data_IF_655672922773
#
_entry.id   IF_655672922773
#
_cell.length_a   1.000
_cell.length_b   1.000
_cell.length_c   1.000
_cell.angle_alpha   90.00
_cell.angle_beta   90.00
_cell.angle_gamma   90.00
#
_symmetry.space_group_name_H-M   'P 1'
#
loop_
_entity.id
_entity.type
_entity.pdbx_description
1 polymer ?
#
# COMPACT_ATOMS: atom_id res chain seq x y z
N UNK A 1 -5.18 -14.65 5.36
CA UNK A 1 -4.68 -15.17 6.08
C UNK A 1 -3.79 -14.69 7.76
N UNK A 2 -4.85 -15.00 8.33
CA UNK A 2 -4.57 -14.34 9.91
C UNK A 2 -3.44 -14.56 10.57
N UNK A 3 -2.96 -13.45 11.85
CA UNK A 3 -1.46 -13.86 12.44
C UNK A 3 -1.28 -14.95 12.67
N UNK A 4 -1.86 -15.60 13.09
CA UNK A 4 -1.82 -17.13 13.92
C UNK A 4 -1.50 -18.17 12.35
N UNK A 5 -2.26 -18.15 11.48
CA UNK A 5 -2.00 -19.03 10.34
C UNK A 5 -0.36 -18.52 9.44
N UNK A 6 -0.32 -17.32 9.79
CA UNK A 6 1.48 -17.22 9.43
C UNK A 6 2.72 -17.60 10.24
N UNK A 7 1.80 -17.60 11.61
CA UNK A 7 3.29 -18.05 12.84
C UNK A 7 3.14 -19.17 12.40
N UNK A 8 2.19 -20.25 11.91
CA UNK A 8 2.03 -21.64 12.10
C UNK A 8 2.93 -22.60 10.74
N UNK A 9 2.76 -21.05 10.07
CA UNK A 9 3.67 -21.58 8.89
C UNK A 9 5.21 -21.31 8.87
N UNK A 10 5.45 -20.50 9.62
CA UNK A 10 6.47 -19.99 10.14
C UNK A 10 7.33 -20.89 11.24
N UNK A 11 6.75 -21.10 11.96
CA UNK A 11 7.10 -22.57 12.92
C UNK A 11 7.49 -23.65 12.57
N UNK A 12 6.78 -24.23 11.30
CA UNK A 12 6.77 -25.22 10.66
C UNK A 12 8.08 -25.45 9.55
N UNK A 13 8.06 -24.43 9.06
CA UNK A 13 9.43 -24.23 8.31
C UNK A 13 10.61 -23.73 8.78
N UNK A 14 10.41 -23.23 9.92
CA UNK A 14 12.04 -23.19 10.73
C UNK A 14 12.18 -24.32 11.89
N UNK A 15 11.04 -25.17 11.95
CA UNK A 15 11.72 -26.32 12.90
C UNK A 15 12.29 -27.43 12.18
N UNK A 16 13.12 -28.00 13.00
CA UNK A 16 14.26 -28.68 12.06
C UNK A 16 15.12 -28.32 11.14
N UNK A 17 15.11 -27.05 10.53
CA UNK A 17 16.00 -26.55 9.39
C UNK A 17 16.88 -26.23 9.72
N UNK A 18 18.47 -27.06 8.76
CA UNK A 18 19.40 -26.85 9.07
C UNK A 18 19.63 -25.16 8.49
N UNK A 19 19.11 -24.60 7.88
CA UNK A 19 19.55 -23.32 7.66
C UNK A 19 19.18 -22.35 8.39
N UNK A 20 18.42 -22.43 9.95
CA UNK A 20 18.26 -21.13 10.75
C UNK A 20 18.61 -22.71 12.44
N UNK A 21 19.66 -22.64 12.70
CA UNK A 21 19.85 -23.61 13.77
C UNK A 21 19.48 -22.97 14.88
N UNK A 22 19.56 -21.20 15.21
CA UNK A 22 19.70 -20.63 16.14
C UNK A 22 18.54 -19.52 15.98
N UNK A 23 17.26 -19.22 15.84
CA UNK A 23 16.43 -18.68 15.89
C UNK A 23 16.03 -18.12 16.46
N UNK A 24 16.10 -16.33 16.22
CA UNK A 24 16.27 -15.07 17.68
C UNK A 24 14.70 -14.32 16.62
N UNK A 25 13.77 -14.42 17.53
CA UNK A 25 13.34 -14.98 18.47
C UNK A 25 13.36 -16.58 18.70
N UNK A 26 13.51 -17.35 19.85
CA UNK A 26 13.46 -18.75 19.76
C UNK A 26 11.74 -19.42 19.44
N UNK A 27 11.91 -20.37 18.42
CA UNK A 27 10.52 -21.05 18.28
C UNK A 27 9.75 -21.03 19.22
N UNK A 28 9.93 -21.44 20.32
CA UNK A 28 9.14 -21.66 22.05
C UNK A 28 8.92 -20.41 22.47
N UNK A 29 9.44 -19.12 22.26
CA UNK A 29 8.82 -17.97 22.64
C UNK A 29 7.82 -17.84 21.25
N UNK A 30 7.98 -17.91 20.13
CA UNK A 30 7.22 -17.79 19.02
C UNK A 30 5.41 -18.69 19.26
N UNK A 31 5.90 -19.67 19.55
CA UNK A 31 4.49 -20.98 19.82
C UNK A 31 3.42 -20.12 21.42
N UNK A 32 4.71 -19.89 22.41
CA UNK A 32 4.10 -18.96 23.92
C UNK A 32 3.05 -17.86 23.01
N UNK A 33 3.86 -17.16 22.37
CA UNK A 33 3.01 -16.00 21.75
C UNK A 33 2.16 -16.63 21.05
N UNK A 34 1.71 -17.31 19.97
CA UNK A 34 0.93 -17.72 19.32
C UNK A 34 -0.79 -18.73 20.17
N UNK A 35 -0.11 -19.12 21.37
CA UNK A 35 -0.83 -19.83 22.53
C UNK A 35 -1.87 -18.62 23.01
N UNK A 36 -0.61 -17.58 23.85
CA UNK A 36 -1.07 -16.02 24.05
C UNK A 36 -2.36 -15.28 23.74
N UNK A 37 -2.36 -15.57 22.57
CA UNK A 37 -3.32 -14.84 21.42
C UNK A 37 -4.28 -15.82 20.91
N UNK A 38 -4.35 -17.44 20.91
CA UNK A 38 -5.34 -18.14 20.85
C UNK A 38 -6.10 -18.13 22.41
N UNK A 39 -5.89 -17.42 23.60
CA UNK A 39 -6.43 -17.67 24.72
C UNK A 39 -6.95 -16.40 25.20
N UNK A 40 -6.24 -15.49 24.33
CA UNK A 40 -6.78 -14.09 23.95
C UNK A 40 -7.95 -13.59 23.57
N UNK A 41 -8.49 -14.43 22.09
CA UNK A 41 -9.29 -14.35 21.41
C UNK A 41 -10.35 -15.40 21.80
N UNK A 42 -10.20 -16.47 22.48
CA UNK A 42 -11.10 -17.05 23.15
C UNK A 42 -12.04 -16.29 24.27
N UNK A 43 -10.52 -15.74 24.68
CA UNK A 43 -11.55 -14.55 25.94
C UNK A 43 -12.17 -13.23 25.63
N UNK A 44 -12.04 -12.83 24.37
CA UNK A 44 -12.38 -11.57 23.75
C UNK A 44 -14.20 -12.32 22.94
N UNK A 45 -14.15 -13.58 22.88
CA UNK A 45 -15.58 -13.99 22.00
C UNK A 45 -16.90 -13.58 23.40
N UNK A 46 -17.54 -13.34 23.55
CA UNK A 46 -18.12 -12.85 24.51
C UNK A 46 -17.53 -12.01 25.84
N UNK A 47 -16.46 -11.21 25.69
CA UNK A 47 -15.55 -10.72 26.67
C UNK A 47 -15.61 -9.09 26.53
N UNK A 48 -16.04 -8.16 27.75
CA UNK A 48 -15.71 -6.40 27.56
C UNK A 48 -14.50 -5.79 26.90
N UNK A 49 -14.46 -4.53 27.15
CA UNK A 49 -13.60 -3.75 26.15
C UNK A 49 -11.91 -4.64 27.02
N UNK A 50 -11.86 -4.48 28.13
CA UNK A 50 -10.75 -5.30 28.58
C UNK A 50 -10.07 -6.31 27.66
N UNK A 51 -10.97 -7.54 27.65
CA UNK A 51 -10.55 -8.76 26.95
C UNK A 51 -9.87 -8.51 25.57
N UNK A 52 -11.34 -7.51 24.99
CA UNK A 52 -10.34 -7.03 23.66
C UNK A 52 -8.98 -6.42 23.51
N UNK A 53 -9.07 -5.16 24.64
CA UNK A 53 -7.67 -4.67 24.51
C UNK A 53 -6.69 -5.87 24.90
N UNK A 54 -6.90 -6.63 25.26
CA UNK A 54 -5.79 -7.81 25.64
C UNK A 54 -5.70 -9.01 24.64
N UNK A 55 -6.60 -9.02 23.58
CA UNK A 55 -6.19 -9.71 22.03
C UNK A 55 -5.40 -8.96 21.82
N UNK A 56 -5.63 -7.52 21.29
CA UNK A 56 -4.82 -6.41 20.14
C UNK A 56 -3.60 -6.64 20.90
N UNK A 57 -2.86 -6.32 22.55
CA UNK A 57 -1.84 -6.84 22.76
C UNK A 57 -1.36 -7.85 22.43
N UNK A 58 -1.84 -8.83 22.75
CA UNK A 58 -0.92 -9.91 21.93
C UNK A 58 -0.93 -10.37 20.72
N UNK A 59 -2.09 -9.60 20.48
CA UNK A 59 -1.99 -9.51 18.25
C UNK A 59 -0.62 -8.92 18.14
N UNK A 60 -0.44 -7.56 18.80
CA UNK A 60 0.54 -6.60 18.68
C UNK A 60 2.26 -7.20 18.93
N UNK A 61 2.33 -8.06 20.22
CA UNK A 61 3.43 -8.90 20.72
C UNK A 61 3.66 -10.29 19.58
N UNK A 62 2.99 -10.79 19.04
CA UNK A 62 2.88 -11.70 18.24
C UNK A 62 3.40 -11.45 16.91
N UNK A 63 2.83 -9.97 16.25
CA UNK A 63 3.38 -9.36 14.99
C UNK A 63 4.58 -8.88 15.30
N UNK A 64 5.09 -8.46 16.39
CA UNK A 64 6.45 -8.36 16.29
C UNK A 64 7.38 -9.17 16.82
N UNK A 65 7.26 -10.65 17.18
CA UNK A 65 8.26 -11.95 17.22
C UNK A 65 8.05 -12.18 15.92
N UNK A 66 7.11 -12.20 15.04
CA UNK A 66 6.95 -12.21 13.79
C UNK A 66 7.99 -11.27 12.76
N UNK A 67 8.28 -9.87 13.14
CA UNK A 67 9.57 -9.41 12.54
C UNK A 67 10.88 -9.69 12.47
N UNK A 68 10.76 -9.56 13.82
CA UNK A 68 11.97 -9.98 14.70
C UNK A 68 12.72 -10.91 13.86
N UNK A 69 11.88 -12.04 13.99
CA UNK A 69 11.83 -13.50 13.16
C UNK A 69 12.21 -13.46 11.95
N UNK A 70 11.61 -12.48 10.83
CA UNK A 70 11.54 -11.83 9.24
C UNK A 70 13.10 -11.61 9.18
N UNK A 71 13.32 -10.80 9.91
CA UNK A 71 14.90 -9.84 10.18
C UNK A 71 16.13 -10.71 10.16
N UNK A 72 15.76 -12.43 11.34
CA UNK A 72 16.67 -12.76 11.46
C UNK A 72 17.00 -14.22 10.28
N UNK A 73 15.80 -14.50 9.58
CA UNK A 73 15.34 -15.42 8.52
C UNK A 73 16.03 -14.01 6.90
N UNK A 74 15.84 -12.89 6.85
CA UNK A 74 16.35 -12.17 5.61
C UNK A 74 18.16 -12.07 5.86
N UNK A 75 18.84 -12.04 7.17
CA UNK A 75 20.08 -12.12 7.50
C UNK A 75 20.97 -13.31 7.08
N UNK A 76 20.07 -14.06 7.54
CA UNK A 76 20.85 -15.82 7.25
C UNK A 76 20.81 -15.80 5.86
N UNK A 77 19.57 -15.48 4.75
CA UNK A 77 19.08 -16.02 3.73
C UNK A 77 19.83 -15.09 2.97
N UNK A 78 20.97 -14.03 3.13
CA UNK A 78 21.43 -13.12 2.25
C UNK A 78 20.94 -13.06 0.58
N UNK A 79 19.80 -13.07 0.62
CA UNK A 79 19.01 -12.83 -0.78
C UNK A 79 18.28 -13.98 -1.38
N UNK A 80 18.47 -15.17 -0.97
CA UNK A 80 18.21 -16.65 -0.96
C UNK A 80 16.86 -16.64 -1.07
N UNK A 81 16.00 -16.03 -1.75
CA UNK A 81 14.66 -16.41 -1.54
C UNK A 81 13.70 -17.92 -1.54
N UNK A 82 14.57 -19.07 -2.00
CA UNK A 82 14.32 -20.29 -1.31
C UNK A 82 14.43 -20.65 0.35
N UNK A 83 15.35 -19.60 0.62
CA UNK A 83 15.57 -20.10 2.34
C UNK A 83 14.45 -19.18 2.77
N UNK A 84 13.98 -18.26 2.18
CA UNK A 84 12.74 -17.14 2.85
C UNK A 84 11.78 -18.28 2.73
N UNK A 85 11.34 -18.65 1.68
CA UNK A 85 10.58 -19.53 1.41
C UNK A 85 9.82 -20.56 2.14
N UNK A 86 11.59 -21.18 2.47
CA UNK A 86 11.26 -22.42 3.36
C UNK A 86 11.23 -22.39 4.88
N UNK A 87 11.65 -21.31 5.07
CA UNK A 87 11.39 -20.76 6.08
C UNK A 87 9.74 -20.32 6.81
N UNK A 88 9.19 -20.06 6.04
CA UNK A 88 7.79 -20.16 5.93
C UNK A 88 7.13 -18.48 5.54
N UNK A 89 8.20 -17.25 5.33
CA UNK A 89 7.56 -16.46 4.82
C UNK A 89 7.68 -15.87 3.98
N UNK A 90 6.69 -15.39 3.02
CA UNK A 90 6.14 -14.85 1.66
C UNK A 90 7.16 -13.66 1.17
N UNK A 91 7.83 -13.65 -0.11
CA UNK A 91 8.35 -12.69 -0.42
C UNK A 91 7.78 -11.36 -0.61
N UNK A 92 8.02 -10.46 -0.28
CA UNK A 92 7.79 -9.43 -0.48
C UNK A 92 8.16 -8.90 -2.00
N UNK A 93 6.50 -8.35 -2.56
CA UNK A 93 6.75 -8.31 -4.04
C UNK A 93 7.29 -7.12 -4.12
N UNK A 94 8.17 -7.13 -5.04
CA UNK A 94 9.11 -5.53 -5.51
C UNK A 94 7.99 -5.20 -6.44
N UNK A 95 7.54 -3.98 -6.23
CA UNK A 95 6.80 -2.91 -6.52
C UNK A 95 7.56 -2.63 -8.34
N UNK A 96 6.76 -3.93 -8.83
CA UNK A 96 6.89 -3.51 -10.48
C UNK A 96 7.41 -2.09 -10.54
N UNK A 97 8.18 -0.94 -11.42
CA UNK A 97 8.31 0.17 -12.11
C UNK A 97 6.61 0.26 -13.07
N UNK A 98 6.38 1.27 -12.42
CA UNK A 98 5.32 2.19 -13.64
C UNK A 98 5.83 2.51 -14.64
N UNK A 99 5.98 2.00 -15.80
CA UNK A 99 6.16 1.89 -17.14
C UNK A 99 5.68 3.52 -17.55
N UNK A 100 5.07 3.88 -18.79
CA UNK A 100 4.42 4.80 -19.39
C UNK A 100 3.48 4.78 -18.89
N UNK A 101 2.63 5.86 -18.79
CA UNK A 101 1.12 6.17 -17.74
C UNK A 101 0.39 6.04 -19.39
N UNK A 102 -0.54 5.56 -18.94
CA UNK A 102 -1.90 5.51 -19.73
C UNK A 102 -2.20 7.50 -19.95
N UNK A 103 -3.21 7.24 -21.26
CA UNK A 103 -3.90 8.92 -20.91
C UNK A 103 -5.05 8.95 -20.75
N UNK A 104 -5.17 9.73 -19.86
CA UNK A 104 -6.57 10.23 -18.85
C UNK A 104 -8.04 10.13 -20.11
N UNK A 105 -9.01 9.17 -19.88
CA UNK A 105 -9.95 9.15 -20.50
C UNK A 105 -10.97 8.99 -19.47
N UNK A 106 -12.21 9.73 -20.66
CA UNK A 106 -13.39 9.97 -19.94
C UNK A 106 -13.44 11.47 -18.77
N UNK A 107 -12.64 12.18 -20.01
CA UNK A 107 -12.97 13.41 -19.80
C UNK A 107 -14.07 14.15 -19.66
N UNK A 108 -14.58 15.32 -18.90
CA UNK A 108 -15.72 16.04 -18.56
C UNK A 108 -15.38 17.31 -18.34
N UNK A 109 -15.78 18.30 -18.94
CA UNK A 109 -16.14 19.62 -18.52
C UNK A 109 -17.10 20.12 -18.01
N UNK A 110 -17.45 20.55 -17.08
CA UNK A 110 -18.86 21.29 -16.70
C UNK A 110 -18.63 22.90 -16.06
N UNK A 111 -19.54 23.29 -16.92
CA UNK A 111 -19.52 24.87 -16.42
C UNK A 111 -20.34 25.09 -15.01
N UNK A 112 -19.49 26.31 -14.33
CA UNK A 112 -20.63 26.75 -13.00
C UNK A 112 -21.44 27.71 -13.05
N UNK A 113 -22.04 28.50 -11.92
CA UNK A 113 -22.85 29.48 -12.47
C UNK A 113 -22.21 30.37 -12.36
N UNK A 114 -20.21 30.86 -12.04
CA UNK A 114 -19.83 32.12 -12.26
C UNK A 114 -19.18 31.62 -13.42
N UNK A 115 -19.23 33.08 -14.37
CA UNK A 115 -18.61 33.31 -15.48
C UNK A 115 -16.88 32.83 -15.24
N UNK A 116 -16.26 31.96 -16.34
CA UNK A 116 -14.90 32.03 -16.39
C UNK A 116 -14.75 30.98 -15.41
N UNK A 117 -15.27 30.08 -15.27
CA UNK A 117 -14.62 28.79 -14.01
C UNK A 117 -15.52 27.57 -15.06
N UNK A 118 -14.88 26.49 -15.41
CA UNK A 118 -14.64 25.12 -16.12
C UNK A 118 -14.34 23.89 -14.36
N UNK A 119 -14.91 23.50 -14.42
CA UNK A 119 -14.56 21.96 -13.68
C UNK A 119 -14.25 20.85 -14.21
N UNK A 120 -13.04 20.04 -14.42
CA UNK A 120 -12.78 18.97 -15.09
C UNK A 120 -12.81 17.94 -13.99
N UNK A 121 -13.60 16.71 -14.75
CA UNK A 121 -13.06 15.53 -13.80
C UNK A 121 -12.75 14.41 -15.37
N UNK A 122 -11.94 13.77 -15.17
CA UNK A 122 -11.19 12.35 -15.55
C UNK A 122 -11.03 11.17 -15.07
N UNK A 123 -11.18 9.67 -14.89
CA UNK A 123 -11.39 8.58 -14.77
C UNK A 123 -9.40 8.62 -14.40
N UNK A 124 -9.23 8.44 -13.11
CA UNK A 124 -8.01 8.28 -12.50
C UNK A 124 -7.13 7.43 -13.08
N UNK A 125 -6.16 7.43 -13.51
CA UNK A 125 -4.71 6.70 -14.16
C UNK A 125 -4.15 6.09 -13.54
N UNK A 126 -3.97 4.76 -13.03
CA UNK A 126 -2.91 3.95 -12.57
C UNK A 126 -1.40 4.25 -12.27
N UNK A 127 -1.43 4.83 -11.28
CA UNK A 127 0.32 5.30 -10.76
C UNK A 127 0.67 6.75 -10.97
N UNK A 128 -0.48 7.47 -11.62
CA UNK A 128 -0.41 9.03 -12.11
C UNK A 128 -0.10 9.81 -10.29
N UNK A 129 0.51 10.12 -10.05
CA UNK A 129 0.14 11.16 -8.91
C UNK A 129 0.12 12.85 -8.89
N UNK A 130 0.33 12.88 -10.53
CA UNK A 130 0.08 14.26 -10.87
C UNK A 130 -0.39 14.66 -12.15
N UNK A 131 -1.61 15.27 -12.37
CA UNK A 131 -1.93 15.52 -13.95
C UNK A 131 -1.81 17.27 -14.14
N UNK A 132 -1.41 17.39 -14.81
CA UNK A 132 -1.05 18.62 -15.81
C UNK A 132 -1.80 19.38 -16.59
N UNK A 133 -2.77 19.96 -16.57
CA UNK A 133 -3.69 20.80 -17.57
C UNK A 133 -3.44 21.96 -18.44
N UNK A 134 -3.53 21.93 -19.60
CA UNK A 134 -2.92 22.62 -20.62
C UNK A 134 -4.57 23.33 -21.39
N UNK A 135 -4.20 24.46 -21.84
CA UNK A 135 -5.28 25.18 -22.33
C UNK A 135 -4.11 25.85 -24.21
N UNK A 136 -5.10 25.61 -24.71
CA UNK A 136 -4.31 26.13 -25.97
C UNK A 136 -4.45 27.80 -25.89
N UNK A 137 -3.29 28.15 -26.13
CA UNK A 137 -3.11 29.75 -25.74
C UNK A 137 -3.93 30.32 -27.63
N UNK A 138 -5.05 31.11 -27.71
CA UNK A 138 -5.80 31.87 -28.69
C UNK A 138 -4.27 32.91 -29.11
N UNK A 139 -4.12 33.40 -30.07
CA UNK A 139 -3.17 34.52 -30.59
C UNK A 139 -1.62 33.88 -31.70
N UNK A 140 -1.34 32.90 -31.65
CA UNK A 140 -0.46 32.48 -32.41
C UNK A 140 -1.19 31.98 -34.01
N UNK A 141 -0.76 32.78 -34.87
CA UNK A 141 -1.25 32.65 -36.19
C UNK A 141 0.04 31.72 -37.22
N UNK A 142 0.91 31.42 -36.30
CA UNK A 142 1.88 30.25 -36.48
C UNK A 142 1.24 28.59 -36.28
N UNK A 143 1.44 28.11 -37.04
CA UNK A 143 0.79 26.59 -37.40
C UNK A 143 1.44 25.26 -36.21
N UNK A 144 1.74 26.03 -34.54
CA UNK A 144 2.27 25.34 -33.74
C UNK A 144 1.00 25.72 -32.80
N UNK A 145 1.11 24.52 -32.23
CA UNK A 145 -0.34 24.75 -31.03
C UNK A 145 0.49 25.27 -29.50
N UNK A 146 0.05 26.46 -29.85
CA UNK A 146 1.23 27.13 -28.17
C UNK A 146 0.13 26.52 -27.08
N UNK A 147 0.19 25.40 -25.85
CA UNK A 147 -0.39 24.92 -24.87
C UNK A 147 0.40 25.49 -23.73
N UNK A 148 -0.55 26.57 -22.71
CA UNK A 148 0.20 26.97 -21.78
C UNK A 148 -0.62 26.10 -20.57
N UNK A 149 0.51 26.20 -19.86
CA UNK A 149 0.22 25.02 -18.31
C UNK A 149 -0.86 25.88 -17.80
N UNK A 150 -2.17 26.11 -17.28
CA UNK A 150 -3.17 26.34 -16.61
C UNK A 150 -3.60 25.82 -14.98
N UNK A 151 -3.23 24.48 -14.92
CA UNK A 151 -3.40 23.81 -13.92
C UNK A 151 -2.32 22.59 -13.27
N UNK A 152 -2.60 22.42 -12.28
CA UNK A 152 -1.63 21.36 -12.22
C UNK A 152 -2.82 20.66 -10.58
N UNK A 153 -3.13 19.29 -10.53
CA UNK A 153 -3.29 18.87 -9.61
C UNK A 153 -3.17 17.37 -9.27
N UNK A 154 -3.27 17.05 -7.85
CA UNK A 154 -2.79 15.63 -7.60
C UNK A 154 -3.99 14.53 -7.50
N UNK A 155 -4.84 14.89 -8.12
CA UNK A 155 -7.08 14.43 -8.37
C UNK A 155 -7.29 14.18 -9.39
N UNK A 156 -8.15 13.36 -9.81
CA UNK A 156 -8.89 13.15 -11.30
C UNK A 156 -9.65 14.19 -11.31
N UNK A 157 -9.37 15.48 -10.76
CA UNK A 157 -10.62 16.57 -11.14
C UNK A 157 -10.06 17.91 -10.98
N UNK A 158 -10.25 19.26 -11.65
CA UNK A 158 -9.26 20.27 -11.24
C UNK A 158 -10.39 21.22 -11.25
N UNK A 159 -10.56 22.18 -10.92
CA UNK A 159 -11.22 23.56 -10.79
C UNK A 159 -10.35 24.35 -11.57
N UNK A 160 -10.53 25.22 -13.23
CA UNK A 160 -9.95 26.16 -13.76
C UNK A 160 -10.61 27.33 -13.70
N UNK A 161 -9.97 28.59 -13.10
CA UNK A 161 -10.93 30.43 -13.03
C UNK A 161 -10.37 30.95 -13.80
N UNK A 162 -10.97 31.73 -14.27
CA UNK A 162 -10.18 32.83 -14.58
C UNK A 162 -10.04 32.80 -16.62
N UNK A 163 -10.64 32.35 -16.92
CA UNK A 163 -11.27 31.79 -18.41
C UNK A 163 -12.05 32.92 -19.27
N UNK A 164 -11.35 33.30 -19.83
CA UNK A 164 -11.99 34.38 -20.77
C UNK A 164 -13.22 33.99 -21.90
N UNK A 165 -14.40 34.50 -21.47
CA UNK A 165 -15.57 34.33 -21.84
C UNK A 165 -15.70 34.34 -23.43
N UNK A 166 -15.23 33.38 -24.74
CA UNK A 166 -15.89 33.78 -25.85
C UNK A 166 -17.05 34.32 -26.01
N UNK A 167 -17.23 35.12 -26.79
CA UNK A 167 -18.26 36.22 -27.00
C UNK A 167 -18.63 35.56 -28.55
#
# INVERSE_FOLDING_TARGET
VGILSKAGMVLHGMTDSPNFPSPIPTLAQLEDGMQELRVAITNANGGGRLAHALKDTATTKLSNLLKIMGAYVSAVAEGDETMVLGAGFELRHRSTRIGTLERPTGVRASTFSKPGQIALKWKPVRGARVYEVYTLVSGSETEEENWGLIAVSSSSRCMIEGLESCR
#
